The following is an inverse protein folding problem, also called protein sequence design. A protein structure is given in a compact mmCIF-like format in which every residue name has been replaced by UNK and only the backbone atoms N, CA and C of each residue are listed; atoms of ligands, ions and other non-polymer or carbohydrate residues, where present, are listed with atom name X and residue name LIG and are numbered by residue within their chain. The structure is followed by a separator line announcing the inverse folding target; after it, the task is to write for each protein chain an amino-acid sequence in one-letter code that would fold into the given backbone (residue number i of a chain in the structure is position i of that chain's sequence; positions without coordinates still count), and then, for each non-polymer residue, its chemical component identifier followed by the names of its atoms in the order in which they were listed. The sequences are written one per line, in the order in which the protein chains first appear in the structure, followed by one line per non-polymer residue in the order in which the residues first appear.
data_IF_234599450977
#
_entry.id   IF_234599450977
#
_cell.length_a   1.000
_cell.length_b   1.000
_cell.length_c   1.000
_cell.angle_alpha   90.00
_cell.angle_beta   90.00
_cell.angle_gamma   90.00
#
_symmetry.space_group_name_H-M   'P 1'
#
loop_
_entity.id
_entity.type
_entity.pdbx_description
1 polymer ?
#
# COMPACT_ATOMS: atom_id res chain seq x y z
N UNK A 1 65.10 -64.69 3.41
CA UNK A 1 63.90 -64.74 3.91
C UNK A 1 63.63 -62.67 3.62
N UNK A 2 64.43 -62.17 2.62
CA UNK A 2 64.26 -61.35 1.79
C UNK A 2 62.61 -61.67 1.77
N UNK A 3 61.53 -60.06 1.09
CA UNK A 3 62.59 -58.76 0.73
C UNK A 3 61.70 -58.44 -0.49
N UNK A 4 61.00 -57.23 -0.22
CA UNK A 4 60.49 -56.06 -0.93
C UNK A 4 60.29 -56.25 -2.42
N UNK A 5 59.37 -55.34 -2.95
CA UNK A 5 59.41 -55.18 -4.46
C UNK A 5 57.82 -55.27 -4.88
N UNK A 6 57.28 -54.08 -4.91
CA UNK A 6 57.11 -53.03 -6.49
C UNK A 6 56.35 -53.96 -7.22
N UNK A 7 55.13 -53.30 -7.92
CA UNK A 7 54.61 -52.78 -9.22
C UNK A 7 53.44 -52.70 -9.92
N UNK A 8 53.34 -51.63 -10.23
CA UNK A 8 52.27 -51.46 -11.73
C UNK A 8 50.58 -52.01 -11.31
N UNK A 9 49.91 -50.66 -11.14
CA UNK A 9 49.43 -50.45 -12.55
C UNK A 9 48.25 -50.98 -13.60
N UNK A 10 47.17 -50.90 -14.04
CA UNK A 10 46.52 -51.22 -14.86
C UNK A 10 45.69 -52.33 -15.43
N UNK A 11 44.35 -52.22 -15.35
CA UNK A 11 43.74 -52.56 -17.00
C UNK A 11 41.96 -52.25 -16.50
N UNK A 12 41.75 -50.83 -17.43
CA UNK A 12 40.07 -50.52 -17.66
C UNK A 12 39.73 -51.47 -18.39
N UNK A 13 38.49 -51.95 -17.88
CA UNK A 13 36.81 -52.05 -18.30
C UNK A 13 35.48 -51.45 -18.06
N UNK A 14 35.13 -50.75 -18.74
CA UNK A 14 33.92 -50.28 -18.74
C UNK A 14 33.09 -51.20 -18.35
N UNK A 15 31.91 -50.96 -17.56
CA UNK A 15 30.27 -50.92 -18.28
C UNK A 15 29.83 -50.54 -16.65
N UNK A 16 28.26 -49.82 -16.73
CA UNK A 16 27.37 -50.04 -16.11
C UNK A 16 27.06 -49.03 -14.91
N UNK A 17 27.35 -47.43 -15.59
CA UNK A 17 26.80 -46.21 -14.87
C UNK A 17 25.24 -47.09 -14.66
N UNK A 18 24.74 -47.05 -13.78
CA UNK A 18 22.58 -46.96 -13.22
C UNK A 18 22.84 -45.78 -13.12
N UNK A 19 22.43 -44.64 -14.26
CA UNK A 19 21.72 -43.52 -13.88
C UNK A 19 20.53 -43.41 -13.15
N UNK A 20 20.11 -43.45 -11.98
CA UNK A 20 19.58 -43.36 -10.92
C UNK A 20 18.64 -41.92 -11.16
N UNK A 21 17.65 -41.81 -12.32
CA UNK A 21 16.56 -40.72 -13.09
C UNK A 21 15.54 -40.85 -11.85
N UNK A 22 16.12 -39.63 -10.74
CA UNK A 22 14.78 -39.35 -9.75
C UNK A 22 14.03 -38.41 -10.91
N UNK A 23 13.02 -39.06 -10.43
CA UNK A 23 11.39 -38.79 -11.30
C UNK A 23 11.18 -37.82 -10.06
N UNK A 24 11.45 -36.24 -9.94
CA UNK A 24 10.81 -35.18 -9.01
C UNK A 24 9.54 -34.82 -9.71
N UNK A 25 8.25 -35.35 -9.31
CA UNK A 25 6.66 -35.00 -10.57
C UNK A 25 6.62 -33.64 -9.39
N UNK A 26 7.31 -32.67 -10.44
CA UNK A 26 6.80 -31.00 -9.89
C UNK A 26 5.70 -30.56 -10.87
N UNK A 27 4.34 -30.94 -10.15
CA UNK A 27 3.76 -30.70 -11.06
C UNK A 27 3.12 -29.26 -9.96
N UNK A 28 4.07 -28.55 -10.25
CA UNK A 28 3.91 -26.73 -9.95
C UNK A 28 3.08 -25.82 -11.05
N UNK A 29 1.77 -26.26 -11.16
CA UNK A 29 0.81 -25.24 -11.74
C UNK A 29 1.40 -24.01 -11.51
N UNK A 30 1.45 -23.41 -12.31
CA UNK A 30 2.24 -21.50 -12.29
C UNK A 30 1.25 -21.12 -11.89
N UNK A 31 1.10 -20.19 -10.64
CA UNK A 31 -0.13 -19.20 -10.70
C UNK A 31 -0.39 -17.88 -12.35
N UNK A 32 -1.77 -18.69 -12.93
CA UNK A 32 -2.05 -18.18 -13.97
C UNK A 32 -2.30 -16.74 -13.45
N UNK A 33 -0.98 -15.48 -13.69
CA UNK A 33 -0.94 -14.31 -13.32
C UNK A 33 -2.23 -13.77 -13.80
N UNK A 34 -2.21 -13.79 -15.23
CA UNK A 34 -3.63 -13.39 -16.26
C UNK A 34 -4.63 -13.83 -15.48
N UNK A 35 -5.18 -14.81 -14.82
CA UNK A 35 -6.51 -14.99 -14.42
C UNK A 35 -6.40 -14.14 -12.98
N UNK A 36 -5.44 -14.31 -12.31
CA UNK A 36 -5.70 -13.67 -10.98
C UNK A 36 -5.66 -12.36 -10.96
N UNK A 37 -5.13 -11.68 -12.23
CA UNK A 37 -4.67 -10.29 -12.22
C UNK A 37 -6.45 -10.01 -12.77
N UNK A 38 -7.24 -10.51 -13.94
CA UNK A 38 -8.74 -10.57 -14.21
C UNK A 38 -9.63 -11.09 -13.42
N UNK A 39 -9.09 -11.78 -12.00
CA UNK A 39 -10.13 -11.67 -11.05
C UNK A 39 -10.20 -10.46 -9.80
N UNK A 40 -8.87 -10.03 -9.66
CA UNK A 40 -8.90 -8.73 -8.86
C UNK A 40 -9.34 -7.47 -9.50
N UNK A 41 -9.52 -7.15 -11.07
CA UNK A 41 -9.91 -6.49 -11.85
C UNK A 41 -11.29 -6.57 -11.79
N UNK A 42 -11.96 -7.89 -12.44
CA UNK A 42 -13.34 -8.37 -11.84
C UNK A 42 -13.60 -8.12 -10.93
N UNK A 43 -13.35 -8.56 -9.63
CA UNK A 43 -13.32 -8.22 -8.36
C UNK A 43 -13.67 -6.79 -7.79
N UNK A 44 -12.78 -5.82 -8.53
CA UNK A 44 -13.12 -4.42 -8.55
C UNK A 44 -14.13 -3.86 -9.32
N UNK A 45 -14.61 -4.30 -9.96
CA UNK A 45 -14.94 -4.14 -11.47
C UNK A 45 -16.73 -4.33 -10.68
N UNK A 46 -16.62 -5.39 -10.31
CA UNK A 46 -18.21 -5.57 -9.41
C UNK A 46 -17.59 -4.99 -7.93
N UNK A 47 -17.34 -4.50 -7.19
CA UNK A 47 -17.02 -3.80 -6.56
C UNK A 47 -17.66 -2.13 -6.70
N UNK A 48 -17.17 -1.87 -7.66
CA UNK A 48 -17.55 -0.29 -7.96
C UNK A 48 -18.97 -0.24 -8.86
N UNK A 49 -19.08 -0.83 -9.64
CA UNK A 49 -20.45 -1.57 -10.31
C UNK A 49 -21.54 -1.59 -9.31
N UNK A 50 -21.39 -2.25 -8.23
CA UNK A 50 -22.18 -2.44 -7.14
C UNK A 50 -22.19 -1.33 -5.95
N UNK A 51 -21.19 -0.78 -6.03
CA UNK A 51 -21.31 0.58 -4.91
C UNK A 51 -21.81 1.72 -6.19
N UNK A 52 -21.80 1.85 -7.42
CA UNK A 52 -21.95 2.67 -8.15
C UNK A 52 -23.55 2.39 -8.82
N UNK A 53 -24.35 1.27 -8.70
CA UNK A 53 -24.87 0.43 -9.48
C UNK A 53 -26.36 1.46 -9.24
N UNK A 54 -26.76 1.95 -7.87
CA UNK A 54 -28.44 2.44 -8.17
C UNK A 54 -27.69 4.18 -8.81
N UNK A 55 -26.36 4.28 -9.13
CA UNK A 55 -25.95 5.38 -9.60
C UNK A 55 -26.19 5.42 -11.35
N UNK A 56 -25.67 3.98 -11.69
CA UNK A 56 -25.66 3.24 -13.42
C UNK A 56 -26.81 3.51 -13.40
N UNK A 57 -28.15 2.75 -12.72
CA UNK A 57 -29.65 2.78 -13.41
C UNK A 57 -30.48 4.20 -13.35
N UNK A 58 -29.57 5.33 -12.24
CA UNK A 58 -30.82 6.28 -11.86
C UNK A 58 -30.28 7.09 -12.92
N UNK A 59 -28.94 7.53 -13.99
CA UNK A 59 -28.81 8.34 -14.97
C UNK A 59 -29.78 7.79 -15.71
N UNK A 60 -29.86 6.33 -16.47
CA UNK A 60 -30.64 6.06 -17.76
C UNK A 60 -31.80 6.44 -17.62
N UNK A 61 -32.64 6.53 -16.40
CA UNK A 61 -33.51 6.50 -15.74
C UNK A 61 -34.16 7.63 -15.64
N UNK A 62 -33.11 9.32 -15.51
CA UNK A 62 -33.85 10.21 -15.82
C UNK A 62 -33.43 10.85 -17.14
N UNK A 63 -32.48 10.17 -17.87
CA UNK A 63 -32.76 10.50 -19.25
C UNK A 63 -33.96 10.04 -20.08
N UNK A 64 -34.39 8.70 -19.81
CA UNK A 64 -36.41 8.82 -20.63
C UNK A 64 -36.69 9.41 -19.62
N UNK A 65 -37.15 9.85 -18.31
CA UNK A 65 -38.22 10.65 -17.93
C UNK A 65 -37.65 12.30 -19.05
N UNK A 66 -36.17 12.47 -18.78
CA UNK A 66 -36.34 13.84 -19.77
C UNK A 66 -37.00 13.61 -21.30
N UNK A 67 -36.42 12.79 -22.18
CA UNK A 67 -36.99 12.41 -23.29
C UNK A 67 -38.46 12.09 -23.46
N UNK A 68 -39.27 11.90 -22.81
CA UNK A 68 -40.37 11.75 -22.34
C UNK A 68 -40.91 12.48 -22.02
N UNK A 69 -40.70 13.63 -21.05
CA UNK A 69 -41.43 15.13 -20.89
C UNK A 69 -41.14 15.72 -21.82
N UNK A 70 -40.28 15.83 -23.30
CA UNK A 70 -39.80 16.64 -23.88
C UNK A 70 -40.55 16.31 -25.32
N UNK A 71 -41.20 15.31 -25.36
CA UNK A 71 -42.05 14.80 -25.77
C UNK A 71 -43.73 14.92 -25.46
N UNK A 72 -44.03 14.93 -24.13
CA UNK A 72 -45.82 14.92 -23.63
C UNK A 72 -46.01 16.17 -24.02
N UNK A 73 -47.28 15.91 -24.55
CA UNK A 73 -48.06 17.29 -24.84
C UNK A 73 -48.66 17.61 -23.50
N UNK A 74 -48.94 18.87 -23.25
CA UNK A 74 -49.57 19.54 -21.77
C UNK A 74 -51.37 18.83 -21.62
N UNK A 75 -51.89 18.13 -22.68
CA UNK A 75 -52.84 17.06 -22.27
C UNK A 75 -52.29 15.68 -21.65
N UNK A 76 -51.33 15.18 -22.30
CA UNK A 76 -50.59 14.09 -21.42
C UNK A 76 -50.74 13.69 -19.93
N UNK A 77 -49.83 15.25 -19.30
CA UNK A 77 -49.54 15.49 -18.52
C UNK A 77 -50.41 15.87 -17.65
N UNK A 78 -51.34 16.37 -18.00
CA UNK A 78 -53.08 15.99 -17.10
C UNK A 78 -53.71 15.22 -16.91
N UNK A 79 -53.51 13.69 -18.13
CA UNK A 79 -54.10 12.82 -17.98
C UNK A 79 -53.66 11.92 -16.91
N UNK A 80 -51.91 12.32 -16.88
CA UNK A 80 -51.07 11.42 -15.89
C UNK A 80 -51.35 12.13 -14.65
N UNK A 81 -51.66 13.06 -14.39
CA UNK A 81 -52.09 13.73 -13.37
C UNK A 81 -53.47 13.05 -12.70
N UNK A 82 -54.21 13.52 -13.29
CA UNK A 82 -56.15 12.92 -13.52
C UNK A 82 -55.88 11.51 -12.29
N UNK A 83 -54.52 10.25 -13.67
CA UNK A 83 -54.36 9.01 -13.23
C UNK A 83 -53.14 8.99 -11.97
N UNK A 84 -52.62 9.62 -11.64
CA UNK A 84 -51.69 9.67 -10.14
C UNK A 84 -52.56 10.18 -9.18
N UNK A 85 -53.74 10.85 -9.61
CA UNK A 85 -54.66 11.25 -7.92
C UNK A 85 -55.71 10.05 -8.01
N UNK A 86 -56.20 9.26 -9.18
CA UNK A 86 -57.05 8.35 -8.72
C UNK A 86 -56.47 6.83 -7.89
N UNK A 87 -54.96 6.80 -8.38
CA UNK A 87 -54.00 5.89 -7.59
C UNK A 87 -53.24 6.20 -6.48
N UNK A 88 -54.02 7.00 -6.17
CA UNK A 88 -53.19 7.49 -4.57
C UNK A 88 -52.09 6.11 -3.76
N UNK A 89 -52.90 5.25 -3.77
CA UNK A 89 -52.64 3.89 -3.04
C UNK A 89 -51.23 3.63 -4.16
N UNK A 90 -50.90 3.35 -5.54
CA UNK A 90 -49.74 3.61 -5.95
C UNK A 90 -48.70 4.40 -5.68
N UNK A 91 -48.76 5.43 -5.75
CA UNK A 91 -48.27 6.90 -4.93
C UNK A 91 -47.64 6.56 -4.09
N UNK A 92 -48.28 6.34 -2.68
CA UNK A 92 -48.21 5.99 -1.55
C UNK A 92 -47.07 4.68 -1.40
N UNK A 93 -47.39 3.64 -1.87
CA UNK A 93 -46.69 2.42 -2.47
C UNK A 93 -45.04 2.93 -2.93
N UNK A 94 -45.27 3.21 -4.17
CA UNK A 94 -43.85 3.97 -4.25
C UNK A 94 -42.88 4.67 -3.44
N UNK A 95 -43.19 5.62 -3.06
CA UNK A 95 -42.65 6.89 -2.28
C UNK A 95 -42.60 6.17 -0.87
N UNK A 96 -43.05 5.12 -0.57
CA UNK A 96 -42.45 4.18 0.79
C UNK A 96 -41.70 3.23 0.69
N UNK A 97 -41.24 3.19 -1.06
CA UNK A 97 -39.85 1.96 -1.01
C UNK A 97 -38.66 2.46 -1.76
N UNK A 98 -39.16 3.71 -2.47
CA UNK A 98 -38.04 4.95 -2.36
C UNK A 98 -37.66 5.28 -1.18
N UNK A 99 -38.41 5.88 0.09
CA UNK A 99 -37.74 6.05 0.87
C UNK A 99 -36.82 5.45 1.70
N UNK A 100 -37.73 4.20 1.96
CA UNK A 100 -37.29 2.95 2.48
C UNK A 100 -35.83 2.49 1.71
N UNK A 101 -35.41 2.49 0.34
CA UNK A 101 -34.35 2.12 -0.25
C UNK A 101 -33.27 2.86 0.02
N UNK A 102 -33.53 4.22 -0.21
CA UNK A 102 -32.55 5.41 -0.06
C UNK A 102 -32.47 5.60 1.74
N UNK A 103 -33.05 5.18 2.34
CA UNK A 103 -33.07 4.82 3.71
C UNK A 103 -31.77 3.79 3.78
N UNK A 104 -31.98 2.54 3.86
CA UNK A 104 -31.31 1.34 3.58
C UNK A 104 -29.63 1.89 3.02
N UNK A 105 -29.73 2.07 1.56
CA UNK A 105 -28.94 2.66 1.28
C UNK A 105 -28.10 3.53 2.08
N UNK A 106 -28.58 4.95 2.51
CA UNK A 106 -27.72 5.60 3.16
C UNK A 106 -26.93 5.15 4.30
N UNK A 107 -27.86 3.97 5.25
CA UNK A 107 -27.18 3.00 5.95
C UNK A 107 -25.99 2.01 5.96
N UNK A 108 -26.30 1.74 4.59
CA UNK A 108 -25.61 0.40 4.49
C UNK A 108 -24.10 0.86 3.93
N UNK A 109 -24.25 2.26 3.28
CA UNK A 109 -23.23 2.75 2.77
C UNK A 109 -21.87 2.69 3.76
N UNK A 110 -20.15 2.33 3.14
CA UNK A 110 -19.13 2.67 4.36
C UNK A 110 -18.87 4.05 4.21
N UNK A 111 -19.26 4.34 5.60
CA UNK A 111 -18.81 5.90 5.87
C UNK A 111 -17.47 6.07 5.56
N UNK A 112 -17.16 7.21 4.25
CA UNK A 112 -15.66 7.48 3.73
C UNK A 112 -14.44 7.89 5.09
N UNK A 113 -13.68 7.34 5.50
CA UNK A 113 -12.46 8.29 6.37
C UNK A 113 -11.79 8.86 5.21
N UNK A 114 -11.34 10.30 5.86
CA UNK A 114 -10.45 11.17 5.14
C UNK A 114 -9.36 11.63 6.47
N UNK A 115 -7.71 11.70 5.06
CA UNK A 115 -7.12 12.19 5.58
C UNK A 115 -7.39 13.75 5.60
N UNK A 116 -7.26 14.54 7.25
CA UNK A 116 -7.82 15.58 7.80
C UNK A 116 -6.35 16.72 7.12
N UNK A 117 -5.25 16.16 7.84
CA UNK A 117 -4.01 16.88 7.98
C UNK A 117 -2.83 15.84 8.04
N UNK A 118 -1.70 16.24 7.99
CA UNK A 118 -0.23 15.31 7.75
C UNK A 118 0.73 16.39 8.24
N UNK A 119 1.70 15.93 9.24
CA UNK A 119 2.76 16.29 9.56
C UNK A 119 4.26 15.58 9.65
N UNK A 120 5.47 16.00 9.30
CA UNK A 120 6.49 15.29 9.77
C UNK A 120 7.28 16.24 9.97
N UNK A 121 7.83 15.43 10.88
CA UNK A 121 9.37 16.06 12.18
C UNK A 121 10.59 16.87 10.72
N UNK A 122 11.30 17.81 10.58
CA UNK A 122 12.29 18.31 10.03
C UNK A 122 13.48 17.94 11.08
N UNK A 123 15.02 17.38 11.48
CA UNK A 123 15.30 17.53 12.26
C UNK A 123 16.15 18.74 12.26
N UNK A 124 16.89 19.42 13.09
CA UNK A 124 17.87 20.28 12.96
C UNK A 124 18.98 20.07 11.99
N UNK A 125 19.35 21.03 11.64
CA UNK A 125 20.43 20.94 10.17
C UNK A 125 21.69 20.52 10.97
N UNK A 126 22.15 20.46 12.63
CA UNK A 126 23.03 20.27 12.64
C UNK A 126 23.30 18.65 13.04
N UNK A 127 21.98 17.91 12.60
CA UNK A 127 21.82 15.98 12.59
C UNK A 127 21.97 15.44 10.76
N UNK A 128 22.37 16.79 10.18
CA UNK A 128 22.51 16.27 8.80
C UNK A 128 23.93 15.75 8.54
N UNK A 129 23.76 14.75 7.88
CA UNK A 129 24.95 13.71 7.38
C UNK A 129 25.15 13.70 5.83
N UNK A 130 26.00 14.80 5.28
CA UNK A 130 25.89 14.61 4.04
C UNK A 130 27.21 13.91 3.46
N UNK A 131 26.78 12.77 2.31
CA UNK A 131 27.44 11.87 1.94
C UNK A 131 29.01 11.84 2.38
N UNK A 132 29.93 12.94 2.16
CA UNK A 132 31.51 12.99 2.65
C UNK A 132 31.54 13.07 4.06
N UNK A 133 30.49 13.51 4.71
CA UNK A 133 31.16 13.48 6.26
C UNK A 133 30.52 12.21 6.72
N UNK A 134 29.40 11.54 5.72
CA UNK A 134 29.26 9.14 6.39
C UNK A 134 30.17 9.13 6.18
N UNK A 135 30.80 9.44 4.54
CA UNK A 135 32.28 8.21 4.46
C UNK A 135 33.51 8.54 5.22
N UNK A 136 33.78 9.71 5.56
CA UNK A 136 35.05 10.34 6.59
C UNK A 136 34.84 9.36 7.72
N UNK A 137 33.40 9.27 8.57
CA UNK A 137 33.21 9.06 9.66
C UNK A 137 33.20 7.37 9.88
N UNK A 138 32.53 6.66 8.67
CA UNK A 138 33.02 5.59 8.48
C UNK A 138 34.47 5.13 8.19
N UNK A 139 34.85 5.77 7.94
CA UNK A 139 36.30 5.54 7.67
C UNK A 139 37.32 5.64 9.02
N UNK A 140 37.00 7.04 9.75
CA UNK A 140 37.66 6.86 11.02
C UNK A 140 36.75 5.79 12.06
N UNK A 141 35.64 5.08 12.25
CA UNK A 141 35.78 4.37 12.73
C UNK A 141 36.26 3.21 13.14
N UNK A 142 36.88 2.78 11.42
CA UNK A 142 37.84 1.53 11.62
C UNK A 142 37.57 0.32 11.61
N UNK A 143 36.27 -0.05 11.93
CA UNK A 143 35.71 -1.24 12.02
C UNK A 143 35.29 -1.80 9.90
N UNK A 144 35.33 -1.01 9.00
CA UNK A 144 35.48 -1.51 8.08
C UNK A 144 36.68 -1.48 6.96
N UNK A 145 36.88 -2.43 6.47
CA UNK A 145 37.96 -2.76 5.22
C UNK A 145 38.06 -2.01 4.19
N UNK A 146 38.96 -1.84 3.12
CA UNK A 146 38.62 -0.23 2.05
C UNK A 146 37.07 -1.23 0.55
N UNK A 147 37.15 -2.66 1.06
CA UNK A 147 36.31 -3.01 -0.08
C UNK A 147 34.93 -3.10 0.88
N UNK A 148 35.08 -2.96 1.54
CA UNK A 148 33.21 -2.49 2.89
C UNK A 148 33.12 -1.10 2.40
N UNK A 149 33.68 -0.07 2.67
CA UNK A 149 33.72 1.07 2.51
C UNK A 149 33.43 1.73 1.16
N UNK A 150 33.90 0.92 -0.14
CA UNK A 150 33.74 0.68 -1.24
C UNK A 150 32.32 0.56 -1.65
N UNK A 151 32.04 -0.49 -0.72
CA UNK A 151 30.55 -0.88 -1.23
C UNK A 151 29.87 0.00 -0.38
N UNK A 152 29.74 0.36 0.97
CA UNK A 152 28.93 1.17 1.31
C UNK A 152 28.64 2.57 0.32
N UNK A 153 29.68 2.67 -0.45
CA UNK A 153 29.69 4.30 -1.17
C UNK A 153 29.07 3.87 -2.08
N UNK A 154 29.08 2.68 -3.15
CA UNK A 154 28.14 2.75 -4.02
C UNK A 154 26.87 2.37 -3.56
N UNK A 155 26.57 2.11 -2.81
CA UNK A 155 24.97 1.96 -1.76
C UNK A 155 24.53 3.29 -1.65
N UNK A 156 25.38 4.08 -1.20
CA UNK A 156 24.72 5.53 -0.84
C UNK A 156 24.50 6.49 -2.14
N UNK A 157 25.73 6.27 -2.97
CA UNK A 157 25.36 6.54 -4.38
C UNK A 157 24.10 6.05 -5.64
N UNK A 158 23.63 5.35 -5.02
CA UNK A 158 22.43 4.45 -5.46
C UNK A 158 21.15 4.37 -4.52
N UNK A 159 21.41 5.18 -3.49
CA UNK A 159 20.30 4.90 -2.55
C UNK A 159 18.96 5.83 -2.46
N UNK A 160 19.70 6.98 -3.47
CA UNK A 160 18.84 8.68 -3.68
C UNK A 160 19.11 9.18 -2.47
N UNK A 161 19.52 9.28 -1.59
CA UNK A 161 20.15 9.74 -0.55
C UNK A 161 20.98 11.52 -0.84
N UNK A 162 20.62 12.30 -0.46
CA UNK A 162 21.17 13.58 -0.61
C UNK A 162 21.66 13.73 0.43
N UNK A 163 22.10 15.11 0.26
CA UNK A 163 23.28 16.11 1.78
C UNK A 163 22.23 16.11 2.41
N UNK A 164 20.90 16.59 2.44
CA UNK A 164 19.55 16.52 2.83
C UNK A 164 19.27 15.91 3.74
N UNK A 165 19.97 14.45 4.56
CA UNK A 165 19.96 13.55 4.61
C UNK A 165 20.22 12.84 6.07
N UNK A 166 19.25 13.12 6.81
CA UNK A 166 19.83 13.68 8.69
C UNK A 166 19.61 12.12 9.15
N UNK A 167 20.52 11.87 10.29
CA UNK A 167 20.65 10.51 10.96
C UNK A 167 20.98 11.11 12.90
N UNK A 168 20.54 9.91 13.28
CA UNK A 168 20.34 10.31 15.15
C UNK A 168 21.86 10.72 15.67
N UNK A 169 21.43 11.52 16.49
CA UNK A 169 22.60 12.37 17.24
C UNK A 169 23.57 11.16 18.06
N UNK A 170 23.02 10.03 18.05
CA UNK A 170 24.36 8.69 18.11
C UNK A 170 25.08 8.08 17.45
N UNK A 171 24.76 8.33 16.16
CA UNK A 171 25.36 8.29 14.89
C UNK A 171 26.64 9.57 14.62
N UNK A 172 26.49 10.57 15.38
CA UNK A 172 27.77 11.61 14.66
C UNK A 172 28.87 11.65 15.70
N UNK A 173 29.04 10.67 16.48
CA UNK A 173 30.29 10.37 17.50
C UNK A 173 31.11 9.72 16.98
N UNK A 174 32.46 9.80 17.35
CA UNK A 174 33.36 8.82 16.66
C UNK A 174 34.15 8.41 17.87
N UNK A 175 33.94 6.70 18.14
CA UNK A 175 32.71 5.87 17.61
C UNK A 175 31.65 6.44 18.10
N UNK A 176 30.45 5.79 17.08
CA UNK A 176 29.19 5.79 17.31
C UNK A 176 28.73 5.29 18.48
N UNK A 177 27.68 6.13 19.38
CA UNK A 177 27.42 5.60 20.43
C UNK A 177 25.81 4.98 20.51
N UNK A 178 25.09 3.90 20.13
CA UNK A 178 24.21 3.60 19.74
C UNK A 178 24.06 3.28 21.28
N UNK A 179 22.63 3.33 21.61
CA UNK A 179 21.78 2.79 22.89
C UNK A 179 20.37 2.78 22.68
N UNK A 180 19.94 1.94 23.57
CA UNK A 180 18.48 1.78 23.48
C UNK A 180 17.34 3.14 24.04
N UNK A 181 18.61 3.67 25.31
CA UNK A 181 18.20 5.39 25.87
C UNK A 181 17.99 6.45 24.40
N UNK A 182 19.37 6.29 23.33
CA UNK A 182 19.31 7.33 22.17
C UNK A 182 18.30 7.34 21.22
N UNK A 183 17.74 5.60 21.10
CA UNK A 183 16.65 5.26 20.16
C UNK A 183 15.60 6.08 20.39
N UNK A 184 15.51 5.46 21.85
CA UNK A 184 14.09 6.43 22.40
C UNK A 184 13.77 8.09 22.21
N UNK A 185 14.91 8.37 22.50
CA UNK A 185 15.21 10.07 22.71
C UNK A 185 15.27 10.52 20.68
N UNK A 186 15.49 10.04 20.45
CA UNK A 186 15.20 9.76 18.79
C UNK A 186 13.37 9.55 18.40
N UNK A 187 13.09 8.71 18.57
CA UNK A 187 11.96 8.53 18.66
C UNK A 187 11.04 9.54 19.17
N UNK A 188 11.00 9.79 20.65
CA UNK A 188 10.02 10.66 21.36
C UNK A 188 10.01 12.28 20.39
N UNK A 189 11.05 13.02 20.17
CA UNK A 189 11.86 13.89 19.11
C UNK A 189 10.98 13.92 17.93
N UNK A 190 10.98 12.86 17.30
CA UNK A 190 10.89 12.58 15.47
C UNK A 190 8.66 12.63 15.91
N UNK A 191 8.60 11.58 16.94
CA UNK A 191 7.23 11.30 17.28
C UNK A 191 6.61 12.78 17.93
N UNK A 192 6.96 13.26 19.02
CA UNK A 192 6.15 14.91 19.55
C UNK A 192 6.50 16.01 18.81
N UNK A 193 7.44 16.10 17.60
CA UNK A 193 7.57 16.94 17.01
C UNK A 193 6.74 16.91 15.74
N UNK A 194 6.45 15.87 15.18
CA UNK A 194 5.32 15.42 14.21
C UNK A 194 4.20 15.87 14.88
N UNK A 195 3.55 15.74 15.82
CA UNK A 195 2.53 16.06 16.27
C UNK A 195 2.15 17.28 16.91
N UNK A 196 3.19 17.99 17.40
CA UNK A 196 3.40 20.02 17.53
C UNK A 196 3.07 19.91 16.26
N UNK A 197 3.63 19.85 15.43
CA UNK A 197 3.35 20.51 13.90
C UNK A 197 1.65 20.06 14.01
N UNK A 198 1.22 18.81 13.56
CA UNK A 198 0.25 18.35 13.05
C UNK A 198 -1.35 19.20 14.07
N UNK A 199 -0.83 19.28 15.38
CA UNK A 199 -1.99 20.15 16.31
C UNK A 199 -1.86 21.46 15.79
N UNK A 200 -0.19 22.03 15.49
CA UNK A 200 -0.33 23.63 15.24
C UNK A 200 -1.39 23.84 14.05
N UNK A 201 -1.00 23.05 13.24
CA UNK A 201 -1.59 23.34 11.66
C UNK A 201 -3.28 23.14 11.81
N UNK A 202 -3.44 21.51 11.95
CA UNK A 202 -5.12 21.46 12.06
C UNK A 202 -5.80 21.94 13.44
N UNK A 203 -5.62 22.55 14.07
CA UNK A 203 -5.72 23.45 15.32
C UNK A 203 -7.29 22.29 15.80
N UNK A 204 -6.77 20.77 15.81
CA UNK A 204 -7.21 19.91 16.61
C UNK A 204 -6.98 20.10 17.70
N UNK A 205 -7.59 19.72 18.78
CA UNK A 205 -7.18 19.28 20.42
C UNK A 205 -7.09 17.79 20.55
N UNK A 206 -5.81 17.56 21.23
CA UNK A 206 -5.30 16.65 21.37
C UNK A 206 -6.70 15.89 22.57
N UNK A 207 -7.55 16.19 22.83
CA UNK A 207 -8.63 15.33 23.41
C UNK A 207 -10.10 15.07 22.57
N UNK A 208 -9.84 15.24 21.61
CA UNK A 208 -10.78 15.68 20.39
C UNK A 208 -10.43 14.32 19.75
N UNK A 209 -9.19 13.69 19.82
CA UNK A 209 -8.68 12.38 19.38
C UNK A 209 -9.43 11.19 19.55
N UNK A 210 -10.22 10.71 19.06
CA UNK A 210 -10.87 9.13 19.48
C UNK A 210 -9.85 8.23 19.76
N UNK A 211 -8.70 7.44 19.13
CA UNK A 211 -8.04 6.75 19.38
C UNK A 211 -6.42 7.05 18.59
N UNK A 212 -5.86 6.15 18.97
CA UNK A 212 -4.19 6.74 18.38
C UNK A 212 -3.87 5.06 17.86
N UNK A 213 -3.28 5.05 16.81
CA UNK A 213 -2.56 3.73 16.00
C UNK A 213 -1.07 3.61 16.47
#
# INVERSE_FOLDING_TARGET
MDGGGAASQETTAASGGATVGVRIHHSRRLPDFLQSVNLKYVKLGYHYLISNLLTLCLVPLMVIIIVEASQMNPNDVRQLWLHLQYNLVSVIICSAFLVFGSTVYIMTRPRPVYLVDYSCYRPPDSLKAPFDRFMEHSRLQGDFDESSLEFQRKILERSGLGDETYVPEAMHFIPPRPSMQAAREEAEQVMFGALDNLFANSNVKPKEIGFWL
#
